data_IF_253673790149
#
_entry.id   IF_253673790149
#
_cell.length_a   1.000
_cell.length_b   1.000
_cell.length_c   1.000
_cell.angle_alpha   90.00
_cell.angle_beta   90.00
_cell.angle_gamma   90.00
#
_symmetry.space_group_name_H-M   'P 1'
#
loop_
_entity.id
_entity.type
_entity.pdbx_description
1 polymer ?
#
# COMPACT_ATOMS: atom_id res chain seq x y z
N UNK A 1 22.30 3.07 -7.46
CA UNK A 1 21.59 3.35 -8.52
C UNK A 1 20.31 4.07 -7.52
N UNK A 2 20.16 4.87 -7.98
CA UNK A 2 18.45 5.60 -7.60
C UNK A 2 17.55 5.38 -7.49
N UNK A 3 16.85 4.68 -6.63
CA UNK A 3 15.20 3.66 -6.43
C UNK A 3 14.69 4.64 -5.96
N UNK A 4 12.98 4.19 -5.95
CA UNK A 4 11.74 4.08 -5.15
C UNK A 4 11.05 3.40 -4.70
N UNK A 5 10.72 3.14 -4.00
CA UNK A 5 9.84 2.23 -3.08
C UNK A 5 8.26 2.91 -3.30
N UNK A 6 7.68 1.84 -3.77
CA UNK A 6 6.28 2.29 -3.73
C UNK A 6 5.42 0.59 -3.24
N UNK A 7 4.33 0.34 -2.79
CA UNK A 7 3.68 -0.22 -2.45
C UNK A 7 2.26 -0.63 -2.37
N UNK A 8 1.34 -1.93 -2.92
CA UNK A 8 -0.08 -1.69 -2.86
C UNK A 8 -0.50 -2.98 -1.69
N UNK A 9 -1.75 -3.03 -1.82
CA UNK A 9 -2.21 -3.93 -0.99
C UNK A 9 -2.02 -5.28 -1.64
N UNK A 10 -1.67 -6.62 -0.95
CA UNK A 10 -0.95 -7.56 -0.93
C UNK A 10 -1.90 -8.38 -1.95
N UNK A 11 -1.57 -9.20 -3.04
CA UNK A 11 -2.07 -10.32 -4.06
C UNK A 11 -2.97 -11.37 -2.47
N UNK A 12 -2.89 -11.40 -0.99
CA UNK A 12 -3.59 -12.39 -0.54
C UNK A 12 -5.07 -11.80 -0.18
N UNK A 13 -5.31 -10.39 -0.55
CA UNK A 13 -6.33 -9.68 -0.46
C UNK A 13 -7.61 -10.09 -1.76
N UNK A 14 -8.52 -10.29 -1.58
CA UNK A 14 -9.44 -10.06 -2.32
C UNK A 14 -9.81 -9.07 -3.72
N UNK A 15 -10.45 -8.98 -4.20
CA UNK A 15 -10.57 -7.95 -5.39
C UNK A 15 -11.20 -6.85 -4.92
N UNK A 16 -12.28 -6.87 -4.09
CA UNK A 16 -12.69 -6.05 -3.20
C UNK A 16 -12.33 -5.09 -1.94
N UNK A 17 -11.47 -5.56 -1.38
CA UNK A 17 -10.72 -4.79 -0.68
C UNK A 17 -9.41 -4.18 -1.19
N UNK A 18 -8.38 -4.74 -2.19
CA UNK A 18 -7.66 -4.18 -3.53
C UNK A 18 -8.49 -2.71 -3.60
N UNK A 19 -9.74 -2.70 -4.40
CA UNK A 19 -10.69 -1.99 -5.02
C UNK A 19 -11.11 -0.89 -4.17
N UNK A 20 -11.26 -0.94 -3.14
CA UNK A 20 -11.83 -0.29 -1.63
C UNK A 20 -10.61 0.79 -1.46
N UNK A 21 -9.40 0.01 -0.84
CA UNK A 21 -8.09 0.31 -0.69
C UNK A 21 -7.57 1.62 -1.59
N UNK A 22 -7.77 1.00 -2.97
CA UNK A 22 -6.83 1.79 -4.38
C UNK A 22 -8.13 3.34 -4.15
N UNK A 23 -9.63 2.88 -3.60
CA UNK A 23 -10.20 4.44 -4.00
C UNK A 23 -10.24 5.03 -3.07
N UNK A 24 -9.93 4.62 -1.44
CA UNK A 24 -9.30 5.19 -0.03
C UNK A 24 -7.79 6.20 -0.82
N UNK A 25 -7.32 5.50 -1.50
CA UNK A 25 -5.80 5.87 -1.34
C UNK A 25 -5.94 6.99 -2.63
N UNK A 26 -6.62 6.85 -3.42
CA UNK A 26 -7.13 8.53 -3.97
C UNK A 26 -7.65 9.25 -3.68
N UNK A 27 -8.41 9.38 -2.79
CA UNK A 27 -9.03 10.56 -1.83
C UNK A 27 -10.45 9.97 -2.00
N UNK A 28 -11.24 8.77 -2.31
CA UNK A 28 -12.61 8.70 -1.77
C UNK A 28 -12.84 8.16 -0.73
N UNK A 29 -13.55 9.46 0.38
CA UNK A 29 -13.60 8.37 1.44
C UNK A 29 -14.85 8.37 1.98
N UNK A 30 -16.48 8.28 1.26
CA UNK A 30 -17.29 8.36 1.44
C UNK A 30 -17.71 6.73 1.17
N UNK A 31 -18.32 6.06 2.78
CA UNK A 31 -18.59 4.54 2.39
C UNK A 31 -19.50 4.22 1.43
N UNK A 32 -20.27 5.35 1.77
CA UNK A 32 -21.97 5.24 0.40
C UNK A 32 -21.21 5.65 -1.27
N UNK A 33 -20.16 6.48 -1.16
CA UNK A 33 -19.74 6.39 -2.86
C UNK A 33 -18.78 5.52 -3.04
N UNK A 34 -18.28 4.89 -2.21
CA UNK A 34 -17.42 3.86 -2.37
C UNK A 34 -18.21 2.49 -3.13
N UNK A 35 -19.27 2.30 -2.08
CA UNK A 35 -20.48 1.13 -2.43
C UNK A 35 -20.81 1.31 -3.79
N UNK A 36 -21.68 2.32 -4.14
CA UNK A 36 -22.37 2.93 -5.49
C UNK A 36 -21.35 2.91 -6.54
N UNK A 37 -19.92 2.80 -6.17
CA UNK A 37 -19.06 2.70 -7.40
C UNK A 37 -18.96 1.27 -8.14
N UNK A 38 -18.61 0.27 -6.62
CA UNK A 38 -18.95 -1.42 -6.59
C UNK A 38 -20.03 -1.73 -6.50
N UNK A 39 -21.12 -1.56 -7.43
CA UNK A 39 -22.14 -1.87 -7.69
C UNK A 39 -22.39 -3.00 -8.03
N UNK A 40 -21.84 -4.15 -8.72
CA UNK A 40 -21.26 -5.39 -8.99
C UNK A 40 -21.73 -6.35 -7.97
N UNK A 41 -21.00 -5.91 -7.20
CA UNK A 41 -20.55 -6.66 -5.66
C UNK A 41 -22.00 -6.42 -4.59
N UNK A 42 -22.42 -7.20 -3.88
CA UNK A 42 -23.11 -7.17 -2.65
C UNK A 42 -22.82 -5.95 -1.62
N UNK A 43 -23.41 -5.29 -1.20
CA UNK A 43 -23.78 -4.43 0.24
C UNK A 43 -22.65 -5.54 1.46
N UNK A 44 -22.74 -6.43 1.93
CA UNK A 44 -22.28 -7.33 3.11
C UNK A 44 -21.09 -7.45 2.55
N UNK A 45 -20.56 -8.15 1.33
CA UNK A 45 -19.39 -8.05 0.78
C UNK A 45 -18.12 -6.74 0.79
N UNK A 46 -18.90 -5.70 0.26
CA UNK A 46 -18.03 -4.34 0.30
C UNK A 46 -18.03 -4.17 2.02
N UNK A 47 -19.01 -4.31 3.18
CA UNK A 47 -18.80 -4.45 4.19
C UNK A 47 -17.88 -5.14 5.48
N UNK A 48 -17.87 -6.19 4.74
CA UNK A 48 -17.14 -7.03 4.89
C UNK A 48 -15.49 -6.76 5.19
N UNK A 49 -15.11 -6.30 3.13
CA UNK A 49 -13.98 -5.59 3.02
C UNK A 49 -13.49 -4.34 4.02
N UNK A 50 -14.75 -3.31 3.91
CA UNK A 50 -14.10 -2.52 4.88
C UNK A 50 -13.66 -2.96 6.29
N UNK A 51 -14.75 -3.88 7.00
CA UNK A 51 -14.31 -4.33 8.43
C UNK A 51 -13.14 -4.94 8.05
N UNK A 52 -12.56 -5.44 7.24
CA UNK A 52 -11.29 -6.63 7.29
C UNK A 52 -10.52 -5.13 6.86
N UNK A 53 -10.27 -4.46 6.09
CA UNK A 53 -9.40 -3.78 6.28
C UNK A 53 -8.60 -2.49 7.34
N UNK A 54 -10.16 -2.28 8.06
CA UNK A 54 -10.27 -1.48 9.32
C UNK A 54 -9.30 -2.48 10.72
N UNK A 55 -9.78 -4.03 10.73
CA UNK A 55 -8.98 -4.58 11.51
C UNK A 55 -8.11 -4.94 11.47
N UNK A 56 -6.92 -4.39 10.05
CA UNK A 56 -5.94 -4.97 9.93
C UNK A 56 -5.23 -3.48 9.97
N UNK A 57 -5.98 -2.55 10.68
CA UNK A 57 -5.17 -1.03 10.45
C UNK A 57 -4.89 -0.61 9.81
N UNK A 58 -5.51 -0.93 8.04
CA UNK A 58 -4.91 -0.31 6.73
C UNK A 58 -5.79 0.78 6.31
N UNK A 59 -7.17 1.19 7.03
CA UNK A 59 -8.01 2.11 6.98
C UNK A 59 -8.62 2.23 8.43
N UNK A 60 -8.78 3.37 9.09
CA UNK A 60 -9.66 3.91 9.57
C UNK A 60 -11.24 4.25 9.35
N UNK A 61 -12.01 4.00 9.95
CA UNK A 61 -13.62 4.63 10.10
C UNK A 61 -13.92 5.38 11.08
N UNK A 62 -14.73 6.60 10.62
CA UNK A 62 -15.31 7.10 11.04
C UNK A 62 -16.99 6.51 10.83
N UNK A 63 -17.44 6.45 11.73
CA UNK A 63 -18.87 6.01 11.97
C UNK A 63 -19.64 7.08 12.22
N UNK A 64 -19.55 8.55 12.63
CA UNK A 64 -20.67 9.61 12.61
C UNK A 64 -20.49 9.92 11.66
N UNK A 65 -19.48 10.62 10.62
CA UNK A 65 -19.32 11.12 9.41
C UNK A 65 -19.16 9.85 8.15
N UNK A 66 -19.83 8.71 8.44
CA UNK A 66 -19.65 7.23 7.28
C UNK A 66 -18.50 7.28 6.64
N UNK A 67 -17.12 8.05 7.33
CA UNK A 67 -16.06 8.01 6.06
C UNK A 67 -14.91 6.94 6.64
N UNK A 68 -14.46 6.77 5.12
CA UNK A 68 -13.06 5.75 5.49
C UNK A 68 -11.53 6.64 5.55
N UNK A 69 -10.71 6.52 6.11
CA UNK A 69 -9.61 7.39 5.55
C UNK A 69 -8.61 5.96 5.60
N UNK A 70 -7.07 6.28 4.82
CA UNK A 70 -6.08 5.48 5.33
C UNK A 70 -5.63 5.41 7.15
N UNK A 71 -5.02 4.46 7.41
CA UNK A 71 -4.39 4.89 8.86
C UNK A 71 -3.30 5.43 9.12
N UNK A 72 -3.16 5.70 10.05
CA UNK A 72 -1.79 7.11 9.93
C UNK A 72 -0.73 6.21 9.61
N UNK A 73 -0.11 5.22 10.35
CA UNK A 73 0.79 4.43 9.28
C UNK A 73 0.99 3.75 8.24
N UNK A 74 0.17 3.87 6.86
CA UNK A 74 0.25 3.49 6.01
C UNK A 74 0.19 5.38 5.73
N UNK A 75 -0.28 5.91 5.88
CA UNK A 75 0.25 7.65 5.29
C UNK A 75 1.52 7.97 5.33
N UNK A 76 1.81 7.80 6.63
CA UNK A 76 3.45 7.90 6.54
C UNK A 76 4.49 7.15 5.85
N UNK A 77 3.78 5.77 5.47
CA UNK A 77 4.45 5.09 4.68
C UNK A 77 4.81 5.74 3.46
N UNK A 78 3.35 6.68 2.54
CA UNK A 78 3.10 6.68 1.43
C UNK A 78 3.82 8.05 1.34
N UNK A 79 4.23 9.08 2.49
CA UNK A 79 4.78 10.39 2.47
C UNK A 79 6.32 9.66 2.37
N UNK A 80 6.91 8.72 3.27
CA UNK A 80 8.10 8.33 2.95
C UNK A 80 8.89 8.00 1.28
N UNK A 81 7.62 6.87 0.37
CA UNK A 81 7.56 6.81 -0.64
C UNK A 81 7.64 7.66 -1.46
N UNK A 82 6.81 8.69 -1.49
CA UNK A 82 6.88 9.72 -2.47
C UNK A 82 8.01 10.79 -2.37
N UNK A 83 8.43 11.20 -1.19
CA UNK A 83 9.55 12.61 -0.87
C UNK A 83 11.08 11.69 -0.85
N UNK A 84 11.26 10.62 -0.57
CA UNK A 84 12.34 9.95 -1.09
C UNK A 84 12.83 8.93 -2.14
N UNK A 85 14.29 9.49 -2.69
CA UNK A 85 14.92 8.46 -3.24
C UNK A 85 15.88 8.12 -2.80
N UNK A 86 16.16 6.46 -2.61
CA UNK A 86 17.24 6.30 -1.96
C UNK A 86 18.61 4.99 -2.56
N UNK A 87 19.85 5.43 -2.21
CA UNK A 87 20.94 4.91 -3.02
C UNK A 87 21.01 3.76 -2.50
N UNK A 88 20.66 2.87 -3.70
CA UNK A 88 20.59 1.29 -3.29
C UNK A 88 21.40 0.60 -4.62
N UNK A 89 22.44 -0.40 -4.30
CA UNK A 89 23.62 -1.21 -5.19
C UNK A 89 22.14 -2.63 -5.11
N UNK A 90 21.62 -2.66 -6.42
CA UNK A 90 20.89 -3.88 -6.67
C UNK A 90 22.09 -4.56 -7.42
N UNK A 91 21.98 -5.90 -7.12
CA UNK A 91 23.22 -6.98 -7.70
C UNK A 91 22.31 -7.04 -8.92
N UNK A 92 23.14 -7.56 -10.21
CA UNK A 92 22.95 -7.51 -11.49
C UNK A 92 22.00 -8.82 -11.65
N UNK A 93 21.82 -9.90 -11.03
CA UNK A 93 20.69 -10.63 -11.11
C UNK A 93 19.27 -10.58 -10.46
N UNK A 94 19.01 -9.48 -9.83
CA UNK A 94 17.52 -8.76 -9.72
C UNK A 94 17.57 -7.53 -10.74
N UNK A 95 18.54 -6.88 -11.20
CA UNK A 95 18.01 -6.28 -12.74
C UNK A 95 17.64 -6.76 -13.13
N UNK A 96 18.07 -8.44 -13.46
CA UNK A 96 17.61 -9.27 -15.03
C UNK A 96 16.32 -9.69 -14.47
N UNK A 97 15.40 -9.56 -13.22
CA UNK A 97 13.95 -10.16 -12.90
C UNK A 97 13.53 -9.15 -12.86
N UNK A 98 13.86 -7.73 -12.81
CA UNK A 98 12.82 -6.55 -13.48
C UNK A 98 11.91 -6.53 -14.23
N UNK A 99 10.63 -6.19 -14.09
CA UNK A 99 9.73 -5.99 -14.96
C UNK A 99 9.67 -4.65 -15.45
N UNK A 100 9.36 -4.10 -16.74
CA UNK A 100 9.48 -2.92 -16.80
C UNK A 100 10.38 -1.54 -15.89
N UNK A 101 11.45 -2.01 -14.95
CA UNK A 101 11.87 -1.27 -14.44
C UNK A 101 11.20 -1.06 -13.03
N UNK A 102 10.14 -2.30 -12.41
CA UNK A 102 10.12 -2.49 -11.36
C UNK A 102 10.32 -4.10 -10.87
N UNK A 103 11.03 -3.69 -10.15
CA UNK A 103 11.13 -5.25 -8.72
C UNK A 103 10.10 -5.55 -7.64
N UNK A 104 9.56 -6.76 -7.37
CA UNK A 104 8.34 -7.04 -6.58
C UNK A 104 9.18 -7.28 -5.28
N UNK A 105 9.17 -7.46 -4.06
CA UNK A 105 9.39 -7.80 -3.24
C UNK A 105 8.56 -8.87 -2.26
N UNK A 106 8.67 -9.77 -2.44
CA UNK A 106 7.82 -11.05 -1.48
C UNK A 106 8.47 -11.27 -0.56
N UNK A 107 9.69 -11.41 -0.03
CA UNK A 107 10.03 -12.03 0.95
C UNK A 107 9.79 -10.99 2.10
N UNK A 108 9.25 -11.59 3.14
CA UNK A 108 8.83 -10.95 4.31
C UNK A 108 10.13 -9.91 5.16
N UNK A 109 11.49 -10.95 5.33
CA UNK A 109 12.69 -10.34 5.80
C UNK A 109 12.72 -8.90 5.06
N UNK A 110 12.81 -9.19 3.77
CA UNK A 110 13.24 -7.82 3.26
C UNK A 110 12.48 -6.71 3.27
N UNK A 111 10.88 -7.03 3.19
CA UNK A 111 9.63 -6.17 3.82
C UNK A 111 9.97 -5.36 5.00
N UNK A 112 10.66 -6.23 6.04
CA UNK A 112 10.51 -5.74 7.21
C UNK A 112 12.05 -4.86 7.33
N UNK A 113 12.59 -5.24 6.38
CA UNK A 113 13.81 -4.05 6.48
C UNK A 113 13.67 -2.78 6.02
N UNK A 114 12.98 -3.25 4.79
CA UNK A 114 12.44 -1.79 4.10
C UNK A 114 11.73 -0.85 4.90
N UNK A 115 10.53 -1.50 5.33
CA UNK A 115 9.66 -0.61 5.99
C UNK A 115 10.50 -0.37 7.45
N UNK A 116 11.19 -0.66 8.33
CA UNK A 116 12.24 -0.16 9.15
C UNK A 116 12.80 0.66 8.78
N UNK A 117 13.21 1.00 7.17
CA UNK A 117 14.13 1.79 6.90
C UNK A 117 13.30 2.85 6.45
N UNK A 118 12.39 2.93 5.88
CA UNK A 118 11.34 3.78 5.26
C UNK A 118 10.84 4.74 6.56
N UNK A 119 10.51 4.14 7.88
CA UNK A 119 10.06 4.63 9.20
C UNK A 119 10.57 3.75 10.42
N UNK A 120 12.12 4.49 10.73
CA UNK A 120 13.03 3.87 11.95
C UNK A 120 12.13 4.25 13.36
N UNK A 121 11.83 3.03 14.15
CA UNK A 121 11.46 3.11 15.60
C UNK A 121 10.07 2.63 15.31
N UNK A 122 9.08 3.29 14.14
CA UNK A 122 7.96 2.72 14.38
C UNK A 122 7.39 1.27 14.46
N UNK A 123 6.64 0.65 15.14
CA UNK A 123 6.15 -0.76 15.06
C UNK A 123 5.50 -1.01 14.39
N UNK A 124 5.20 -1.73 12.57
CA UNK A 124 4.71 -1.82 11.63
C UNK A 124 4.96 -3.60 11.17
N UNK A 125 5.48 -3.74 12.01
CA UNK A 125 5.41 -5.81 11.63
C UNK A 125 4.07 -5.85 10.99
N UNK A 126 3.07 -5.69 11.77
CA UNK A 126 1.50 -6.25 11.22
C UNK A 126 1.30 -5.54 9.76
N UNK A 127 2.17 -4.70 9.04
CA UNK A 127 2.10 -4.37 7.56
C UNK A 127 2.70 -5.52 6.90
N UNK A 128 3.64 -6.13 7.42
CA UNK A 128 4.41 -6.42 5.92
C UNK A 128 3.89 -8.17 5.53
N UNK A 129 2.88 -8.28 5.91
CA UNK A 129 1.79 -9.72 4.90
C UNK A 129 0.50 -9.15 4.77
N UNK A 130 0.60 -7.69 4.76
CA UNK A 130 -0.61 -6.39 4.48
C UNK A 130 -0.39 -6.20 2.81
N UNK A 131 0.83 -6.04 3.06
CA UNK A 131 1.75 -4.64 1.40
C UNK A 131 2.77 -5.53 0.99
N UNK A 132 2.47 -5.18 -0.45
CA UNK A 132 4.11 -5.56 -1.66
C UNK A 132 4.12 -5.12 -1.70
N UNK A 133 5.58 -4.77 -1.82
CA UNK A 133 6.70 -3.49 -1.80
C UNK A 133 7.45 -3.73 -3.00
N UNK A 134 7.61 -2.69 -3.84
CA UNK A 134 8.03 -2.55 -5.41
C UNK A 134 9.44 -1.73 -5.33
N UNK A 135 10.26 -1.99 -5.60
CA UNK A 135 11.76 -0.91 -6.41
C UNK A 135 11.62 -0.62 -7.65
N UNK A 136 11.35 0.62 -7.78
CA UNK A 136 11.31 0.99 -9.47
C UNK A 136 12.47 1.67 -9.22
N UNK A 137 13.39 1.85 -10.83
CA UNK A 137 14.99 2.59 -11.26
C UNK A 137 14.38 3.73 -12.05
N UNK A 138 14.76 4.79 -11.12
CA UNK A 138 14.44 6.16 -11.44
C UNK A 138 14.01 7.01 -10.52
N UNK A 139 14.69 7.55 -10.07
CA UNK A 139 14.48 9.07 -8.64
C UNK A 139 15.18 10.47 -9.16
N UNK A 140 14.91 10.56 -10.67
CA UNK A 140 14.78 12.06 -10.98
C UNK A 140 13.19 12.46 -12.37
N UNK A 141 12.93 13.50 -11.37
CA UNK A 141 11.16 13.61 -11.73
C UNK A 141 11.05 13.54 -13.32
N UNK A 142 10.00 13.03 -13.81
CA UNK A 142 8.93 13.20 -14.76
C UNK A 142 8.59 14.48 -14.48
N UNK A 143 8.61 15.03 -15.42
CA UNK A 143 7.93 16.37 -15.66
C UNK A 143 6.28 16.32 -15.16
#
# INVERSE_FOLDING_TARGET
MKVKFDFTLSQRFGVVERTVFELVLRGLTSAKQISSIMWVFSDEVIASAFQKLVNLQILCADLEAQTLALSEPVQALIEKCLENSYDLEIPDNLINLMLDDRLIIDDPKTKAVIIAQLLPGIKLGFLINSLDISISVGGEGDE
#
